data_IF_682106191096
#
_entry.id   IF_682106191096
#
_cell.length_a   1.000
_cell.length_b   1.000
_cell.length_c   1.000
_cell.angle_alpha   90.00
_cell.angle_beta   90.00
_cell.angle_gamma   90.00
#
_symmetry.space_group_name_H-M   'P 1'
#
loop_
_entity.id
_entity.type
_entity.pdbx_description
1 polymer ?
#
# COMPACT_ATOMS: atom_id res chain seq x y z
N UNK A 1 -14.90 -36.77 -4.43
CA UNK A 1 -14.51 -35.48 -5.42
C UNK A 1 -14.38 -34.03 -4.16
N UNK A 2 -13.54 -34.07 -3.68
CA UNK A 2 -13.68 -32.41 -2.49
C UNK A 2 -13.16 -31.07 -3.60
N UNK A 3 -14.61 -30.91 -3.95
CA UNK A 3 -14.38 -29.62 -4.64
C UNK A 3 -14.00 -28.15 -3.68
N UNK A 4 -12.86 -28.26 -2.91
CA UNK A 4 -12.40 -27.11 -2.54
C UNK A 4 -11.93 -25.94 -3.54
N UNK A 5 -12.28 -24.67 -2.85
CA UNK A 5 -11.78 -23.75 -3.84
C UNK A 5 -10.40 -22.92 -3.16
N UNK A 6 -9.49 -22.99 -4.07
CA UNK A 6 -8.41 -22.18 -3.77
C UNK A 6 -8.47 -20.65 -4.23
N UNK A 7 -7.71 -19.65 -3.38
CA UNK A 7 -7.77 -18.06 -4.09
C UNK A 7 -6.42 -17.68 -3.34
N UNK A 8 -6.19 -16.61 -4.37
CA UNK A 8 -4.74 -15.85 -3.69
C UNK A 8 -5.04 -15.02 -3.14
N UNK A 9 -4.32 -15.23 -1.86
CA UNK A 9 -3.92 -14.24 -1.33
C UNK A 9 -3.86 -12.48 -1.81
N UNK A 10 -4.15 -11.47 -0.88
CA UNK A 10 -3.56 -10.25 -1.90
C UNK A 10 -2.18 -9.83 -0.49
N UNK A 11 -2.52 -10.58 0.66
CA UNK A 11 -1.43 -10.42 1.48
C UNK A 11 -0.20 -11.66 1.30
N UNK A 12 1.11 -11.75 0.65
CA UNK A 12 2.05 -12.90 0.81
C UNK A 12 2.07 -13.23 1.71
N UNK A 13 2.94 -12.35 3.01
CA UNK A 13 3.16 -13.28 4.52
C UNK A 13 2.05 -14.19 5.21
N UNK A 14 0.99 -14.01 4.72
CA UNK A 14 -0.24 -14.54 5.00
C UNK A 14 -0.29 -15.82 4.20
N UNK A 15 0.15 -15.66 2.87
CA UNK A 15 0.06 -16.70 1.85
C UNK A 15 0.94 -17.94 2.68
N UNK A 16 2.39 -16.97 2.69
CA UNK A 16 3.34 -17.90 3.03
C UNK A 16 3.09 -18.48 4.61
N UNK A 17 2.54 -18.04 5.00
CA UNK A 17 2.61 -18.59 6.88
C UNK A 17 1.34 -19.49 6.89
N UNK A 18 0.43 -19.61 6.02
CA UNK A 18 -0.78 -20.59 5.76
C UNK A 18 -0.13 -21.63 5.30
N UNK A 19 0.43 -21.42 4.24
CA UNK A 19 0.96 -22.52 3.27
C UNK A 19 2.21 -23.62 4.38
N UNK A 20 3.00 -22.60 4.82
CA UNK A 20 3.57 -23.60 6.19
C UNK A 20 3.23 -23.94 7.03
N UNK A 21 2.02 -23.14 7.37
CA UNK A 21 1.24 -23.67 8.83
C UNK A 21 0.42 -24.76 8.49
N UNK A 22 0.15 -25.17 7.83
CA UNK A 22 -1.58 -25.62 7.27
C UNK A 22 -0.96 -27.00 6.63
N UNK A 23 -1.75 -28.25 6.89
CA UNK A 23 -1.71 -29.24 5.76
C UNK A 23 -1.94 -29.46 4.39
N UNK A 24 -1.29 -30.33 3.67
CA UNK A 24 -1.55 -30.45 1.80
C UNK A 24 -0.49 -29.11 1.21
N UNK A 25 0.76 -28.93 2.05
CA UNK A 25 1.75 -28.18 1.65
C UNK A 25 2.09 -28.37 -0.22
N UNK A 26 2.16 -30.01 -0.01
CA UNK A 26 2.87 -30.11 -1.35
C UNK A 26 1.64 -30.18 -2.75
N UNK A 27 0.25 -30.21 -2.28
CA UNK A 27 -0.71 -29.84 -3.18
C UNK A 27 -0.81 -28.81 -3.86
N UNK A 28 -0.50 -28.03 -2.80
CA UNK A 28 -0.39 -26.17 -3.13
C UNK A 28 0.96 -25.72 -3.93
N UNK A 29 1.51 -26.85 -3.53
CA UNK A 29 3.09 -26.47 -4.93
C UNK A 29 2.87 -26.97 -6.23
N UNK A 30 1.84 -28.08 -6.09
CA UNK A 30 1.84 -28.73 -7.16
C UNK A 30 0.84 -28.07 -7.90
N UNK A 31 -0.56 -27.48 -7.53
CA UNK A 31 -1.20 -26.73 -8.20
C UNK A 31 -1.12 -25.59 -8.72
N UNK A 32 0.42 -24.74 -7.08
CA UNK A 32 0.65 -23.48 -8.15
C UNK A 32 1.96 -23.29 -10.06
N UNK A 33 2.49 -25.05 -9.39
CA UNK A 33 3.04 -24.85 -10.64
C UNK A 33 2.04 -25.61 -11.49
N UNK A 34 0.54 -26.53 -11.81
CA UNK A 34 -0.02 -26.49 -12.82
C UNK A 34 -0.61 -25.34 -13.51
N UNK A 35 -1.02 -24.26 -12.48
CA UNK A 35 -2.08 -23.03 -12.77
C UNK A 35 -0.94 -21.51 -12.95
N UNK A 36 0.40 -22.33 -13.29
CA UNK A 36 1.12 -20.85 -13.22
C UNK A 36 0.91 -19.70 -12.07
N UNK A 37 0.76 -20.44 -11.32
CA UNK A 37 0.00 -18.84 -10.34
C UNK A 37 1.36 -17.99 -9.88
N UNK A 38 1.49 -16.45 -9.73
CA UNK A 38 2.56 -15.96 -9.36
C UNK A 38 2.34 -15.99 -8.08
N UNK A 39 2.16 -16.31 -6.94
CA UNK A 39 1.73 -16.58 -5.28
C UNK A 39 1.19 -18.21 -4.80
N UNK A 40 1.88 -18.17 -4.11
CA UNK A 40 1.15 -20.00 -3.03
C UNK A 40 -0.18 -19.36 -3.27
N UNK A 41 -1.28 -20.55 -3.45
CA UNK A 41 -2.45 -20.26 -3.30
C UNK A 41 -3.08 -20.66 -1.63
N UNK A 42 -4.24 -19.81 -1.27
CA UNK A 42 -4.91 -20.16 -0.20
C UNK A 42 -5.78 -20.94 0.03
N UNK A 43 -6.07 -21.85 0.24
CA UNK A 43 -6.79 -23.28 0.44
C UNK A 43 -6.26 -24.43 0.29
N UNK A 44 -7.36 -25.07 0.02
CA UNK A 44 -8.34 -25.75 -0.02
C UNK A 44 -9.61 -25.69 0.42
N UNK A 45 -10.36 -24.43 0.54
CA UNK A 45 -11.50 -24.23 1.49
C UNK A 45 -12.86 -25.30 1.39
N UNK A 46 -13.25 -26.00 2.02
CA UNK A 46 -14.84 -26.73 1.39
C UNK A 46 -15.85 -25.77 2.08
N UNK A 47 -16.78 -26.03 0.77
CA UNK A 47 -18.00 -25.56 1.54
C UNK A 47 -18.31 -25.21 2.80
N UNK A 48 -19.21 -23.85 3.33
CA UNK A 48 -19.44 -23.97 4.69
C UNK A 48 -18.23 -24.25 5.54
N UNK A 49 -16.85 -23.98 5.51
CA UNK A 49 -15.28 -23.86 6.39
C UNK A 49 -15.93 -22.15 6.69
N UNK A 50 -15.23 -22.44 7.87
CA UNK A 50 -14.67 -21.40 8.77
C UNK A 50 -13.56 -20.91 8.37
N UNK A 51 -13.27 -19.79 8.29
CA UNK A 51 -11.76 -19.40 8.55
C UNK A 51 -11.12 -18.14 8.78
N UNK A 52 -10.21 -17.88 9.27
CA UNK A 52 -9.87 -16.38 9.51
C UNK A 52 -9.01 -16.10 8.14
N UNK A 53 -9.61 -15.16 7.63
CA UNK A 53 -8.44 -14.46 6.42
C UNK A 53 -8.05 -13.07 6.87
N UNK A 54 -7.44 -12.29 5.82
CA UNK A 54 -7.29 -10.84 5.97
C UNK A 54 -8.32 -10.49 5.61
N UNK A 55 -8.39 -9.46 6.03
CA UNK A 55 -9.58 -8.36 5.96
C UNK A 55 -10.10 -8.36 3.57
N UNK A 56 -8.99 -7.74 3.53
CA UNK A 56 -8.89 -7.45 2.23
C UNK A 56 -9.17 -8.86 0.96
N UNK A 57 -9.06 -9.68 1.51
CA UNK A 57 -9.07 -11.35 0.99
C UNK A 57 -10.95 -11.39 1.39
N UNK A 58 -11.00 -11.22 2.51
CA UNK A 58 -12.83 -11.37 2.67
C UNK A 58 -13.89 -10.95 2.35
N UNK A 59 -13.28 -9.21 1.92
CA UNK A 59 -14.37 -8.22 1.20
C UNK A 59 -14.00 -8.43 -0.39
N UNK A 60 -12.76 -9.15 -0.76
CA UNK A 60 -12.85 -9.77 -2.54
C UNK A 60 -13.59 -11.33 -2.66
N UNK A 61 -13.50 -11.99 -1.28
CA UNK A 61 -14.38 -13.01 -1.96
C UNK A 61 -15.83 -12.61 -1.79
N UNK A 62 -16.63 -12.14 -0.66
CA UNK A 62 -17.87 -11.06 -0.58
C UNK A 62 -18.51 -10.44 -1.92
N UNK A 63 -17.37 -9.84 -2.24
CA UNK A 63 -17.95 -9.42 -3.48
C UNK A 63 -17.93 -10.16 -4.63
N UNK A 64 -16.96 -11.19 -5.07
CA UNK A 64 -17.08 -12.37 -6.00
C UNK A 64 -18.49 -13.47 -5.57
N UNK A 65 -18.85 -13.56 -4.61
CA UNK A 65 -19.79 -14.18 -4.12
C UNK A 65 -19.16 -15.98 -4.18
N UNK A 66 -18.38 -15.66 -3.33
CA UNK A 66 -17.51 -16.98 -3.36
C UNK A 66 -17.45 -17.37 -1.24
N UNK A 67 -17.62 -15.90 -0.40
CA UNK A 67 -17.38 -16.60 0.84
C UNK A 67 -18.39 -14.94 1.48
N UNK A 68 -18.88 -15.17 2.63
CA UNK A 68 -19.77 -14.59 3.39
C UNK A 68 -19.06 -13.95 4.44
N UNK A 69 -19.31 -12.79 4.74
CA UNK A 69 -18.53 -11.85 5.96
C UNK A 69 -19.10 -12.29 7.14
N UNK A 70 -18.81 -13.41 7.84
CA UNK A 70 -19.88 -13.76 9.84
C UNK A 70 -19.41 -12.28 10.32
N UNK A 71 -20.72 -11.83 10.22
CA UNK A 71 -20.98 -11.14 11.77
C UNK A 71 -20.59 -11.74 13.49
N UNK A 72 -19.54 -13.12 13.23
CA UNK A 72 -19.60 -13.27 15.02
C UNK A 72 -19.21 -12.32 15.34
N UNK A 73 -19.53 -12.17 17.05
CA UNK A 73 -19.30 -11.05 17.96
C UNK A 73 -17.75 -11.09 18.90
N UNK A 74 -16.70 -12.47 17.76
CA UNK A 74 -15.66 -12.31 18.60
C UNK A 74 -15.10 -11.56 17.75
N UNK A 75 -14.93 -10.37 18.60
CA UNK A 75 -14.64 -8.97 18.42
C UNK A 75 -13.04 -8.62 18.21
N UNK A 76 -13.20 -8.38 16.83
CA UNK A 76 -12.12 -7.43 16.67
C UNK A 76 -11.28 -7.09 17.99
N UNK A 77 -10.14 -7.50 18.78
CA UNK A 77 -9.68 -6.85 19.57
C UNK A 77 -9.07 -5.92 18.90
N UNK A 78 -9.51 -4.70 18.90
CA UNK A 78 -8.46 -3.63 18.89
C UNK A 78 -7.73 -2.98 20.37
N UNK A 79 -6.47 -3.55 20.08
CA UNK A 79 -5.67 -3.63 21.50
C UNK A 79 -5.26 -2.09 20.78
N UNK A 80 -5.83 -1.18 20.92
CA UNK A 80 -5.33 0.16 21.59
C UNK A 80 -4.58 -0.02 23.01
N UNK A 81 -3.51 -0.97 23.31
CA UNK A 81 -2.55 -0.52 24.44
C UNK A 81 -2.46 1.04 24.23
N UNK A 82 -2.98 1.90 25.52
CA UNK A 82 -1.85 3.05 25.64
C UNK A 82 -0.55 3.29 26.37
N UNK A 83 0.27 3.67 24.43
CA UNK A 83 1.58 4.43 24.78
C UNK A 83 1.66 4.04 23.01
N UNK A 84 1.60 5.41 22.66
CA UNK A 84 2.34 5.03 21.42
C UNK A 84 3.61 4.67 21.18
N UNK A 85 3.97 3.43 20.30
CA UNK A 85 4.86 3.10 20.24
C UNK A 85 6.05 3.95 19.48
N UNK A 86 7.41 3.16 20.50
CA UNK A 86 8.64 4.40 19.94
C UNK A 86 8.22 4.63 18.77
N UNK A 87 8.99 3.45 17.54
CA UNK A 87 8.53 3.27 16.04
C UNK A 87 7.39 3.89 15.71
N UNK A 88 6.16 3.94 16.11
CA UNK A 88 5.10 4.85 16.01
C UNK A 88 5.51 6.29 15.55
N UNK A 89 5.76 6.86 17.18
CA UNK A 89 6.46 7.94 17.46
C UNK A 89 7.31 8.50 16.38
N UNK A 90 8.35 7.77 16.42
CA UNK A 90 9.62 7.92 15.34
C UNK A 90 9.37 8.57 14.23
N UNK A 91 7.98 7.71 13.37
CA UNK A 91 7.71 7.68 12.30
C UNK A 91 6.60 9.30 12.06
N UNK A 92 6.20 9.10 13.07
CA UNK A 92 5.11 10.42 13.19
C UNK A 92 6.28 11.17 13.02
N UNK A 93 7.31 12.01 13.59
CA UNK A 93 8.04 12.68 13.85
C UNK A 93 8.90 12.77 12.24
N UNK A 94 9.52 11.44 11.68
CA UNK A 94 9.71 11.98 10.39
C UNK A 94 8.58 12.56 9.56
N UNK A 95 7.74 11.79 9.57
CA UNK A 95 6.33 12.23 8.83
C UNK A 95 6.00 14.00 8.73
N UNK A 96 6.38 14.43 10.32
CA UNK A 96 6.19 16.01 10.48
C UNK A 96 7.57 16.87 10.07
N UNK A 97 8.49 16.40 9.59
CA UNK A 97 9.58 17.04 9.41
C UNK A 97 9.75 16.77 7.86
N UNK A 98 9.41 15.75 7.17
CA UNK A 98 9.13 15.73 5.56
C UNK A 98 8.14 16.85 5.65
N UNK A 99 6.98 16.94 5.78
CA UNK A 99 5.77 17.95 5.93
C UNK A 99 6.18 19.02 5.96
N UNK A 100 7.02 19.72 7.42
CA UNK A 100 7.45 20.70 7.40
C UNK A 100 8.58 21.20 6.00
N UNK A 101 9.30 19.84 5.72
CA UNK A 101 10.45 20.57 4.92
C UNK A 101 9.61 20.63 3.78
N UNK A 102 8.71 19.99 3.36
CA UNK A 102 7.42 20.38 1.50
C UNK A 102 6.96 21.73 2.20
N UNK A 103 6.75 22.28 3.10
CA UNK A 103 5.43 23.55 3.24
C UNK A 103 6.56 24.53 2.86
N UNK A 104 7.74 24.35 4.10
CA UNK A 104 9.16 25.78 3.07
C UNK A 104 9.23 25.63 1.94
N UNK A 105 9.75 24.31 1.41
CA UNK A 105 9.59 24.09 -0.38
C UNK A 105 9.10 25.32 -1.14
N UNK A 106 7.53 24.90 -0.83
CA UNK A 106 6.52 25.68 -1.63
C UNK A 106 5.91 26.87 -1.31
N UNK A 107 6.63 27.41 -0.17
CA UNK A 107 6.72 28.58 0.28
C UNK A 107 7.65 29.46 -0.41
N UNK A 108 8.99 28.24 -0.76
CA UNK A 108 10.00 29.39 -1.44
C UNK A 108 9.82 29.39 -2.92
N UNK A 109 9.04 28.20 -3.88
CA UNK A 109 8.62 28.47 -5.34
C UNK A 109 7.22 29.08 -5.29
N UNK A 110 6.57 29.44 -4.19
CA UNK A 110 5.89 30.90 -4.57
C UNK A 110 6.00 32.02 -4.80
N UNK A 111 7.38 32.06 -3.41
CA UNK A 111 8.09 33.32 -3.72
C UNK A 111 8.56 33.62 -5.26
N UNK A 112 9.36 32.59 -5.35
CA UNK A 112 10.37 32.87 -6.55
C UNK A 112 9.31 32.82 -7.82
N UNK A 113 7.98 32.06 -7.80
CA UNK A 113 6.50 32.36 -8.90
C UNK A 113 6.80 33.83 -9.05
N UNK A 114 6.25 34.77 -7.45
CA UNK A 114 5.67 35.74 -7.59
C UNK A 114 7.00 36.77 -7.92
N UNK A 115 8.63 36.52 -7.43
CA UNK A 115 9.20 37.51 -8.32
C UNK A 115 9.64 37.02 -9.57
N UNK A 116 10.10 35.97 -10.04
CA UNK A 116 10.24 35.68 -11.50
C UNK A 116 9.20 34.42 -12.46
N UNK A 117 8.25 35.28 -12.45
CA UNK A 117 7.28 34.22 -13.35
C UNK A 117 7.75 33.33 -14.03
N UNK A 118 8.86 33.42 -15.25
CA UNK A 118 9.32 32.65 -16.50
C UNK A 118 10.68 31.68 -15.67
N UNK A 119 11.03 32.33 -15.02
CA UNK A 119 13.20 32.21 -14.76
C UNK A 119 12.90 31.44 -13.38
N UNK A 120 11.63 31.12 -12.60
CA UNK A 120 11.25 30.61 -11.22
C UNK A 120 12.61 29.50 -11.13
N UNK A 121 12.52 28.62 -11.98
CA UNK A 121 13.26 27.53 -11.88
C UNK A 121 14.47 27.69 -11.89
N UNK A 122 15.54 28.39 -12.66
CA UNK A 122 16.58 28.75 -12.36
C UNK A 122 16.84 29.47 -10.94
N UNK A 123 16.10 30.40 -10.59
CA UNK A 123 16.34 31.05 -9.28
C UNK A 123 16.04 29.63 -8.25
N UNK A 124 15.40 28.60 -8.53
CA UNK A 124 14.75 28.20 -7.17
C UNK A 124 16.48 27.04 -7.30
N UNK A 125 16.78 26.76 -8.41
CA UNK A 125 18.44 25.77 -9.04
C UNK A 125 18.83 26.34 -8.06
N UNK A 126 19.15 27.95 -7.92
CA UNK A 126 20.47 28.69 -7.42
C UNK A 126 20.03 28.85 -5.70
N UNK A 127 19.45 28.86 -5.39
CA UNK A 127 18.87 28.92 -3.73
C UNK A 127 19.37 27.59 -3.82
N UNK A 128 20.06 27.56 -2.37
CA UNK A 128 20.73 26.71 -1.50
C UNK A 128 20.01 25.99 -0.18
N UNK A 129 18.89 27.32 0.04
CA UNK A 129 18.09 26.39 0.99
C UNK A 129 16.88 25.54 0.58
N UNK A 130 16.85 25.65 -0.86
CA UNK A 130 15.64 25.04 -1.79
C UNK A 130 16.25 23.69 -1.95
N UNK A 131 17.52 23.44 -2.76
CA UNK A 131 17.69 22.67 -2.59
C UNK A 131 18.35 21.77 -1.55
N UNK A 132 18.73 22.32 -0.53
CA UNK A 132 19.37 21.24 0.33
C UNK A 132 17.93 20.69 1.08
N UNK A 133 16.58 21.81 0.91
CA UNK A 133 15.13 21.24 1.22
C UNK A 133 14.99 19.72 0.72
N UNK A 134 15.09 19.84 -0.55
CA UNK A 134 14.99 18.74 -1.85
C UNK A 134 15.92 17.86 -1.58
N UNK A 135 16.98 17.87 -0.86
CA UNK A 135 17.89 16.98 -0.40
C UNK A 135 17.15 15.88 0.25
N UNK A 136 16.96 16.69 1.58
CA UNK A 136 16.74 16.56 3.13
C UNK A 136 15.04 15.80 2.80
N UNK A 137 14.78 16.60 2.08
CA UNK A 137 12.84 15.66 1.30
C UNK A 137 13.24 14.46 1.22
N UNK A 138 13.97 14.36 0.33
CA UNK A 138 14.32 12.69 -0.44
C UNK A 138 15.43 11.76 0.86
N UNK A 139 15.73 12.15 1.54
CA UNK A 139 16.79 11.39 2.50
C UNK A 139 15.65 11.11 3.36
N UNK A 140 14.72 11.73 3.80
CA UNK A 140 13.87 11.58 4.62
C UNK A 140 12.51 10.58 4.41
N UNK A 141 11.98 10.83 3.09
CA UNK A 141 11.18 9.85 2.15
C UNK A 141 11.89 8.11 1.90
N UNK A 142 12.53 8.73 2.05
CA UNK A 142 13.98 7.04 1.79
C UNK A 142 14.20 6.19 3.00
N UNK A 143 13.99 6.82 3.84
CA UNK A 143 14.57 6.58 5.29
C UNK A 143 13.34 6.18 6.00
N UNK A 144 11.99 6.70 5.65
CA UNK A 144 11.02 6.41 5.96
C UNK A 144 10.53 5.03 5.31
N UNK A 145 10.66 4.90 3.66
CA UNK A 145 10.75 3.93 3.11
C UNK A 145 11.18 2.57 3.47
N UNK A 146 12.80 2.36 3.98
CA UNK A 146 13.49 1.59 4.75
C UNK A 146 13.18 1.27 5.77
N UNK A 147 12.37 2.30 6.98
CA UNK A 147 11.95 1.54 8.18
C UNK A 147 10.73 1.26 8.00
N UNK A 148 9.16 0.76 6.92
CA UNK A 148 8.27 -0.01 6.50
C UNK A 148 9.11 -0.96 6.17
N UNK A 149 10.01 -1.09 5.41
CA UNK A 149 10.74 -2.81 4.84
C UNK A 149 11.09 -3.74 5.63
N UNK A 150 11.80 -2.53 7.25
CA UNK A 150 12.07 -3.53 7.78
C UNK A 150 11.48 -4.20 9.07
N UNK A 151 10.07 -3.19 9.45
CA UNK A 151 8.65 -3.74 10.03
C UNK A 151 8.27 -5.14 8.95
N UNK A 152 8.14 -4.91 7.70
CA UNK A 152 7.84 -6.33 6.89
C UNK A 152 8.83 -7.01 6.69
N UNK A 153 10.02 -7.22 7.35
CA UNK A 153 11.41 -8.03 6.94
C UNK A 153 11.20 -9.11 7.90
N UNK A 154 11.01 -10.47 7.61
CA UNK A 154 11.30 -11.40 8.67
C UNK A 154 12.69 -11.63 9.29
N UNK A 155 13.90 -11.17 9.17
CA UNK A 155 14.73 -11.10 9.94
C UNK A 155 15.21 -9.76 10.20
N UNK A 156 14.10 -9.29 10.42
CA UNK A 156 14.54 -7.61 10.81
C UNK A 156 14.37 -8.11 12.67
N UNK A 157 15.08 -7.24 13.26
CA UNK A 157 14.34 -7.89 14.62
C UNK A 157 13.64 -6.54 15.32
N UNK A 158 12.62 -5.55 14.34
CA UNK A 158 11.57 -5.03 14.37
C UNK A 158 10.38 -5.81 13.68
N UNK A 159 10.67 -6.86 13.26
CA UNK A 159 9.66 -7.63 12.71
C UNK A 159 8.38 -8.55 13.76
N UNK A 160 7.13 -8.05 13.18
CA UNK A 160 6.18 -8.71 13.94
C UNK A 160 5.31 -8.89 12.97
N UNK A 161 4.79 -11.05 13.06
CA UNK A 161 4.10 -11.24 11.70
C UNK A 161 2.28 -10.78 11.99
N UNK A 162 2.36 -9.83 12.91
CA UNK A 162 0.88 -9.54 13.12
C UNK A 162 0.42 -8.18 12.82
N UNK A 163 1.74 -7.56 12.78
CA UNK A 163 1.97 -6.08 12.41
C UNK A 163 2.21 -5.97 10.98
N UNK A 164 3.01 -6.86 10.70
CA UNK A 164 3.54 -7.40 8.79
C UNK A 164 1.94 -7.53 8.18
N UNK A 165 1.63 -8.35 8.70
CA UNK A 165 0.21 -8.59 7.91
C UNK A 165 -1.13 -8.06 8.02
N UNK A 166 -0.84 -6.78 9.31
CA UNK A 166 -2.09 -5.65 9.17
C UNK A 166 -1.33 -4.87 8.02
N UNK A 167 0.09 -4.07 8.27
CA UNK A 167 0.53 -3.44 7.32
C UNK A 167 0.00 -3.52 5.83
N UNK A 168 0.50 -4.66 5.39
CA UNK A 168 -0.13 -5.37 3.90
C UNK A 168 -1.40 -5.78 3.98
N UNK A 169 -2.22 -6.22 4.68
CA UNK A 169 -3.55 -5.44 4.36
C UNK A 169 -3.94 -4.25 4.23
N UNK A 170 -3.52 -3.17 4.92
CA UNK A 170 -3.73 -1.78 4.86
C UNK A 170 -3.40 -1.50 3.24
N UNK A 171 -2.09 -1.66 2.88
CA UNK A 171 -1.70 -1.40 1.44
C UNK A 171 -2.10 -1.82 0.94
N UNK A 172 -2.76 -3.13 0.55
CA UNK A 172 -3.88 -3.63 -0.21
C UNK A 172 -5.60 -3.02 -0.13
N UNK A 173 -5.85 -2.68 0.80
CA UNK A 173 -6.77 -1.82 0.65
C UNK A 173 -6.85 -0.31 -0.41
N UNK A 174 -5.80 -0.25 0.02
CA UNK A 174 -5.57 1.56 -0.84
C UNK A 174 -5.53 1.33 -1.96
N UNK A 175 -4.70 -0.06 -2.61
CA UNK A 175 -4.48 0.04 -3.76
C UNK A 175 -5.57 -0.70 -4.44
N UNK A 176 -6.35 -1.31 -3.62
CA UNK A 176 -7.93 -2.06 -4.12
C UNK A 176 -8.90 -0.29 -4.39
N UNK A 177 -8.95 0.16 -3.19
CA UNK A 177 -9.36 1.48 -3.41
C UNK A 177 -9.06 2.63 -4.58
N UNK A 178 -8.02 2.68 -4.52
CA UNK A 178 -7.37 3.61 -5.89
C UNK A 178 -8.05 2.77 -7.58
N UNK A 179 -7.90 1.98 -7.43
CA UNK A 179 -8.42 0.96 -8.64
C UNK A 179 -9.83 1.34 -8.76
N UNK A 180 -10.75 0.99 -7.19
CA UNK A 180 -11.74 1.15 -8.14
C UNK A 180 -12.36 2.60 -8.44
N UNK A 181 -11.63 3.48 -7.84
CA UNK A 181 -11.53 5.05 -7.90
C UNK A 181 -11.08 5.39 -9.32
N UNK A 182 -10.67 4.64 -10.34
CA UNK A 182 -9.86 4.74 -11.15
C UNK A 182 -10.45 4.55 -12.31
N UNK A 183 -11.05 3.14 -11.90
CA UNK A 183 -12.06 2.65 -12.62
C UNK A 183 -13.37 3.43 -13.00
N UNK A 184 -13.84 4.07 -11.61
CA UNK A 184 -14.91 4.55 -11.46
C UNK A 184 -14.46 6.31 -12.74
N UNK A 185 -14.18 6.86 -12.85
CA UNK A 185 -13.00 7.78 -13.43
C UNK A 185 -13.36 7.63 -14.78
N UNK A 186 -13.51 6.22 -15.47
CA UNK A 186 -13.36 5.59 -16.96
C UNK A 186 -11.63 5.94 -16.67
N UNK A 187 -11.10 5.61 -16.15
CA UNK A 187 -9.03 5.84 -16.54
C UNK A 187 -9.11 3.97 -16.38
N UNK A 188 -7.91 4.35 -17.52
CA UNK A 188 -7.45 2.53 -17.79
C UNK A 188 -6.10 2.03 -16.56
N UNK A 189 -6.47 0.51 -16.22
CA UNK A 189 -5.60 0.65 -15.03
C UNK A 189 -5.27 -0.37 -15.98
N UNK A 190 -3.57 -0.36 -16.30
CA UNK A 190 -2.75 -1.07 -17.08
C UNK A 190 -2.04 -2.36 -16.15
N UNK A 191 -1.60 -2.20 -14.64
CA UNK A 191 -1.39 -3.05 -13.74
C UNK A 191 -2.01 -2.89 -12.26
N UNK A 192 -2.59 -3.89 -11.99
CA UNK A 192 -2.75 -4.30 -10.42
C UNK A 192 -2.23 -5.14 -9.45
N UNK A 193 -1.25 -4.93 -8.96
CA UNK A 193 -0.87 -6.33 -8.07
C UNK A 193 -1.10 -5.85 -6.83
N UNK A 194 -0.84 -6.70 -5.36
CA UNK A 194 -0.48 -6.23 -4.56
C UNK A 194 0.34 -5.62 -3.50
N UNK A 195 1.07 -4.99 -4.88
CA UNK A 195 2.41 -4.00 -4.52
C UNK A 195 2.46 -2.48 -5.16
N UNK A 196 1.59 -2.66 -6.36
CA UNK A 196 1.41 -1.26 -7.25
C UNK A 196 -0.04 -1.43 -7.67
N UNK A 197 -0.39 -0.22 -8.01
CA UNK A 197 -1.49 -0.09 -9.41
C UNK A 197 -1.13 0.62 -10.06
N UNK A 198 -0.88 0.69 -11.35
CA UNK A 198 -0.72 1.81 -12.82
C UNK A 198 -1.89 1.95 -13.34
N UNK A 199 -1.92 2.94 -13.27
CA UNK A 199 -3.61 4.04 -14.41
C UNK A 199 -2.63 4.76 -15.13
N UNK A 200 -3.54 4.52 -16.52
CA UNK A 200 -2.95 5.60 -17.50
C UNK A 200 -4.39 6.08 -17.33
N UNK A 201 -4.31 7.60 -16.96
CA UNK A 201 -4.79 9.15 -16.49
C UNK A 201 -4.96 10.03 -17.54
N UNK A 202 -6.16 10.04 -18.21
CA UNK A 202 -6.09 11.43 -18.64
C UNK A 202 -6.17 12.93 -18.18
N UNK A 203 -6.21 12.91 -17.16
CA UNK A 203 -6.27 13.87 -15.90
C UNK A 203 -5.39 13.29 -14.89
N UNK A 204 -4.07 13.46 -14.76
CA UNK A 204 -3.24 12.42 -13.42
C UNK A 204 -3.65 13.38 -12.25
N UNK A 205 -3.65 14.37 -12.58
CA UNK A 205 -3.04 15.45 -11.09
C UNK A 205 -4.95 15.28 -10.77
N UNK A 206 -6.11 15.29 -11.34
CA UNK A 206 -7.18 14.79 -10.83
C UNK A 206 -7.73 13.81 -10.18
N UNK A 207 -7.25 12.74 -10.64
CA UNK A 207 -7.24 11.57 -9.90
C UNK A 207 -6.57 11.52 -8.60
N UNK A 208 -5.54 11.97 -8.68
CA UNK A 208 -4.69 12.13 -7.74
C UNK A 208 -4.95 13.19 -6.40
N UNK A 209 -5.48 14.20 -7.39
CA UNK A 209 -6.10 14.99 -6.26
C UNK A 209 -7.24 14.42 -5.27
N UNK A 210 -8.45 13.47 -6.11
CA UNK A 210 -9.47 12.94 -5.26
C UNK A 210 -9.56 12.30 -4.79
N UNK A 211 -7.74 11.43 -4.90
CA UNK A 211 -7.41 9.74 -4.06
C UNK A 211 -7.06 10.39 -3.17
N UNK A 212 -5.90 11.15 -3.14
CA UNK A 212 -5.70 12.08 -1.86
C UNK A 212 -6.45 12.76 -0.48
N UNK A 213 -7.40 13.28 -1.18
CA UNK A 213 -8.50 13.75 -0.65
C UNK A 213 -9.35 12.51 0.32
N UNK A 214 -9.78 11.21 -0.27
CA UNK A 214 -10.48 10.35 0.56
C UNK A 214 -9.38 9.41 1.13
N UNK A 215 -8.38 9.08 0.82
CA UNK A 215 -6.99 8.34 1.44
C UNK A 215 -5.65 9.79 1.95
N UNK A 216 -6.62 9.69 3.43
CA UNK A 216 -5.69 10.50 3.91
C UNK A 216 -3.82 10.30 4.52
N UNK A 217 -3.17 9.19 3.81
CA UNK A 217 -2.67 8.47 4.16
C UNK A 217 -1.64 7.75 2.89
N UNK A 218 -1.81 7.81 1.85
CA UNK A 218 -1.15 7.47 0.42
C UNK A 218 -0.99 8.55 -0.46
N UNK A 219 0.27 8.59 -0.73
CA UNK A 219 0.53 9.94 -1.82
C UNK A 219 0.76 9.25 -3.08
N UNK A 220 -0.50 9.09 -4.10
CA UNK A 220 0.75 8.41 -5.68
C UNK A 220 1.30 9.39 -6.42
N UNK A 221 2.33 8.65 -6.96
CA UNK A 221 2.97 9.33 -7.79
C UNK A 221 2.59 9.55 -9.29
N UNK A 222 2.93 10.40 -9.60
CA UNK A 222 3.31 10.47 -11.19
C UNK A 222 4.68 10.00 -11.85
N UNK A 223 4.85 9.03 -12.71
CA UNK A 223 6.06 8.56 -13.83
C UNK A 223 5.91 8.93 -14.72
N UNK A 224 7.67 9.52 -15.06
CA UNK A 224 8.20 10.30 -15.74
C UNK A 224 7.27 10.04 -16.89
N UNK A 225 6.83 9.22 -17.86
CA UNK A 225 5.90 9.38 -18.31
C UNK A 225 4.61 9.50 -18.14
N UNK A 226 4.32 11.32 -18.02
CA UNK A 226 3.40 12.36 -17.75
C UNK A 226 1.52 12.06 -17.87
N UNK A 227 1.34 10.26 -18.01
CA UNK A 227 0.42 10.30 -18.06
C UNK A 227 0.08 8.61 -16.94
N UNK A 228 0.81 8.09 -16.57
CA UNK A 228 1.08 7.43 -15.43
C UNK A 228 1.15 7.42 -14.22
N UNK A 229 0.01 6.66 -13.54
CA UNK A 229 -0.15 7.27 -11.71
C UNK A 229 0.21 6.20 -11.30
N UNK A 230 1.45 6.20 -10.25
CA UNK A 230 1.81 4.47 -9.66
C UNK A 230 1.65 4.87 -8.43
N UNK A 231 1.14 4.38 -7.50
CA UNK A 231 0.81 3.53 -5.86
C UNK A 231 1.33 2.46 -5.72
N UNK A 232 2.76 2.52 -4.78
CA UNK A 232 3.00 1.21 -4.31
C UNK A 232 3.98 1.93 -2.93
#
# INVERSE_FOLDING_TARGET
>A
MQNGFYFQSQNPAFAAEFHNSHERKQARLERMREWFLPSLPTGPFRNGEKALIPLPDALMLEREEKAEVMNEIHGLKWHCLARESFIAREIQALILRITQTEDKMLELEHNALKAQKVLCSIQLSESPEYTAGFFEKKCLEGLLKEVLKELNNPRSSFYSANLASALGALQCLKLAEFKQLAKIQGEKVLQASAEVVLVQAQNPSSLMKEFSQKAKTIIPTISKNFRQVVIG
#
